data_IF_562881486709
#
_entry.id   IF_562881486709
#
_cell.length_a   1.000
_cell.length_b   1.000
_cell.length_c   1.000
_cell.angle_alpha   90.00
_cell.angle_beta   90.00
_cell.angle_gamma   90.00
#
_symmetry.space_group_name_H-M   'P 1'
#
loop_
_entity.id
_entity.type
_entity.pdbx_description
1 polymer ?
#
# COMPACT_ATOMS: atom_id res chain seq x y z
N UNK A 1 28.84 -21.94 -0.53
CA UNK A 1 28.27 -21.63 0.54
C UNK A 1 26.84 -22.07 0.54
N UNK A 2 26.62 -23.15 1.23
CA UNK A 2 25.75 -24.03 0.87
C UNK A 2 23.94 -23.51 2.03
N UNK A 3 23.77 -22.26 1.60
CA UNK A 3 22.60 -21.72 2.59
C UNK A 3 21.23 -22.35 2.50
N UNK A 4 20.43 -22.82 3.50
CA UNK A 4 19.65 -23.33 3.32
C UNK A 4 18.30 -22.40 3.61
N UNK A 5 17.99 -21.91 2.56
CA UNK A 5 16.76 -21.13 2.17
C UNK A 5 15.17 -21.87 2.05
N UNK A 6 14.35 -20.86 3.02
CA UNK A 6 12.85 -21.22 3.17
C UNK A 6 11.85 -20.60 2.59
N UNK A 7 11.31 -20.14 1.17
CA UNK A 7 10.64 -19.68 0.47
C UNK A 7 9.35 -19.46 1.19
N UNK A 8 8.60 -18.84 1.79
CA UNK A 8 7.17 -18.27 2.29
C UNK A 8 6.63 -17.56 1.01
N UNK A 9 5.59 -17.79 0.20
CA UNK A 9 4.99 -16.99 -0.64
C UNK A 9 3.89 -17.33 -0.60
N UNK A 10 2.38 -16.44 -1.21
CA UNK A 10 1.13 -16.81 -1.02
C UNK A 10 0.90 -18.68 -1.43
N UNK A 11 1.42 -19.20 -2.43
CA UNK A 11 1.33 -20.07 -2.75
C UNK A 11 1.69 -21.74 -2.01
N UNK A 12 2.95 -21.34 -1.38
CA UNK A 12 3.41 -22.01 -0.44
C UNK A 12 2.69 -22.28 1.26
N UNK A 13 1.87 -21.25 1.43
CA UNK A 13 0.96 -20.99 2.48
C UNK A 13 -0.41 -20.77 2.13
N UNK A 14 -1.37 -21.63 1.26
CA UNK A 14 -2.25 -21.93 1.23
C UNK A 14 -2.87 -22.81 2.47
N UNK A 15 -2.35 -23.62 2.81
CA UNK A 15 -2.85 -24.23 4.15
C UNK A 15 -1.93 -23.40 5.55
N UNK A 16 -3.47 -23.06 6.33
CA UNK A 16 -3.12 -22.24 7.55
C UNK A 16 -1.88 -23.25 8.45
N UNK A 17 -1.63 -24.36 8.65
CA UNK A 17 -0.88 -25.35 9.24
C UNK A 17 0.38 -25.72 8.40
N UNK A 18 0.68 -25.25 7.52
CA UNK A 18 1.89 -24.88 6.64
C UNK A 18 2.96 -23.87 6.99
N UNK A 19 2.35 -22.86 7.16
CA UNK A 19 2.73 -21.41 7.41
C UNK A 19 3.28 -21.47 8.94
N UNK A 20 2.66 -21.75 9.91
CA UNK A 20 3.08 -22.01 11.20
C UNK A 20 4.38 -23.03 11.06
N UNK A 21 4.10 -24.02 10.50
CA UNK A 21 5.07 -25.08 10.82
C UNK A 21 6.28 -24.41 10.25
N UNK A 22 6.51 -23.87 8.66
CA UNK A 22 7.34 -23.21 8.50
C UNK A 22 7.77 -22.17 9.21
N UNK A 23 7.79 -21.21 9.59
CA UNK A 23 7.95 -20.24 10.83
C UNK A 23 8.66 -20.80 12.03
N UNK A 24 8.12 -21.98 12.62
CA UNK A 24 8.60 -22.72 13.66
C UNK A 24 10.04 -23.58 13.26
N UNK A 25 10.35 -23.72 11.84
CA UNK A 25 11.23 -24.37 11.40
C UNK A 25 12.35 -23.62 11.30
N UNK A 26 12.13 -22.26 10.87
CA UNK A 26 13.16 -21.24 10.61
C UNK A 26 13.18 -20.95 12.30
N UNK A 27 12.54 -20.74 13.12
CA UNK A 27 12.45 -19.75 14.77
C UNK A 27 14.17 -21.44 15.31
N UNK A 28 13.42 -22.12 14.73
CA UNK A 28 14.86 -23.77 15.11
C UNK A 28 16.00 -23.62 14.39
N UNK A 29 16.08 -22.43 13.58
CA UNK A 29 17.47 -22.05 12.83
C UNK A 29 17.65 -23.68 11.80
N UNK A 30 16.73 -24.54 11.66
CA UNK A 30 16.75 -25.26 10.49
C UNK A 30 17.07 -24.85 9.30
N UNK A 31 16.82 -23.39 8.95
CA UNK A 31 17.07 -22.81 7.38
C UNK A 31 18.08 -21.37 8.62
N UNK A 32 18.93 -21.07 7.28
CA UNK A 32 19.86 -19.71 7.18
C UNK A 32 18.64 -18.43 6.92
N UNK A 33 18.08 -18.68 5.72
CA UNK A 33 17.92 -17.35 4.93
C UNK A 33 16.25 -17.72 5.04
N UNK A 34 15.00 -16.60 5.53
CA UNK A 34 13.62 -16.53 4.85
C UNK A 34 13.54 -15.21 4.14
N UNK A 35 13.07 -16.08 3.43
CA UNK A 35 12.74 -15.41 2.05
C UNK A 35 11.00 -15.48 1.51
N UNK A 36 10.66 -13.95 2.00
CA UNK A 36 8.96 -14.22 1.53
C UNK A 36 8.88 -12.01 0.95
N UNK A 37 7.70 -12.76 1.09
CA UNK A 37 6.79 -10.88 0.74
C UNK A 37 6.86 -10.57 1.95
N UNK A 38 5.57 -9.08 1.77
CA UNK A 38 5.36 -8.04 2.99
C UNK A 38 4.60 -8.93 4.27
N UNK A 39 4.17 -10.46 3.72
CA UNK A 39 3.40 -11.08 5.05
C UNK A 39 4.10 -11.49 6.05
N UNK A 40 6.07 -11.60 5.71
CA UNK A 40 6.37 -12.42 6.81
C UNK A 40 6.98 -11.40 7.42
N UNK A 41 6.96 -9.89 7.39
CA UNK A 41 7.08 -8.72 7.69
C UNK A 41 6.32 -8.27 9.02
N UNK A 42 4.60 -9.04 9.17
CA UNK A 42 3.92 -8.75 9.84
C UNK A 42 4.41 -10.17 11.02
N UNK A 43 4.45 -9.74 12.50
CA UNK A 43 3.79 -10.58 13.60
C UNK A 43 4.96 -11.50 13.73
N UNK A 44 6.35 -11.58 13.16
CA UNK A 44 7.26 -12.22 13.43
C UNK A 44 8.29 -11.82 13.92
N UNK A 45 8.69 -12.02 15.25
CA UNK A 45 9.81 -12.10 16.35
C UNK A 45 10.72 -12.96 16.06
N UNK A 46 11.73 -12.83 15.28
CA UNK A 46 13.17 -13.96 15.53
C UNK A 46 13.77 -13.16 16.10
N UNK A 47 14.34 -13.85 17.58
CA UNK A 47 15.70 -13.25 18.32
C UNK A 47 16.85 -13.20 17.46
N UNK A 48 17.23 -14.19 16.91
CA UNK A 48 18.05 -14.61 16.19
C UNK A 48 18.41 -14.25 14.43
N UNK A 49 17.64 -13.49 14.37
CA UNK A 49 17.78 -12.71 12.78
C UNK A 49 18.70 -11.25 13.07
N UNK A 50 19.62 -11.72 12.34
CA UNK A 50 20.80 -10.12 12.50
C UNK A 50 20.56 -9.22 11.28
N UNK A 51 20.31 -9.80 10.22
CA UNK A 51 20.01 -9.05 8.93
C UNK A 51 18.45 -9.57 8.44
N UNK A 52 18.00 -7.97 7.90
CA UNK A 52 16.68 -8.06 7.51
C UNK A 52 16.75 -6.89 6.21
N UNK A 53 16.65 -7.86 4.75
CA UNK A 53 16.82 -7.28 3.44
C UNK A 53 15.41 -6.62 3.26
N UNK A 54 14.97 -5.56 2.39
CA UNK A 54 14.19 -5.07 1.99
C UNK A 54 14.61 -4.98 0.85
N UNK A 55 13.70 -6.01 -0.78
CA UNK A 55 14.22 -5.77 -2.12
C UNK A 55 13.16 -4.94 -2.74
N UNK A 56 13.30 -4.13 -3.63
CA UNK A 56 12.48 -3.71 -4.86
C UNK A 56 11.64 -2.90 -4.02
N UNK A 57 11.90 -1.72 -2.69
CA UNK A 57 10.71 -0.69 -1.73
C UNK A 57 10.42 0.55 -3.18
N UNK A 58 10.60 0.58 -4.50
CA UNK A 58 10.68 2.04 -4.97
C UNK A 58 9.20 1.18 -5.85
N UNK A 59 8.68 -0.22 -6.08
CA UNK A 59 7.55 -0.84 -6.63
C UNK A 59 6.35 0.14 -5.48
N UNK A 60 6.34 -0.13 -4.35
CA UNK A 60 5.46 0.55 -3.10
C UNK A 60 5.64 1.89 -2.83
N UNK A 61 6.97 2.69 -3.12
CA UNK A 61 7.15 3.91 -3.17
C UNK A 61 6.07 4.82 -4.22
N UNK A 62 6.81 4.30 -5.20
CA UNK A 62 6.05 4.61 -6.60
C UNK A 62 4.86 4.04 -6.91
N UNK A 63 4.05 3.40 -5.75
CA UNK A 63 2.77 2.67 -6.25
C UNK A 63 1.65 3.88 -6.07
N UNK A 64 0.46 3.11 -6.70
CA UNK A 64 -0.56 4.16 -6.96
C UNK A 64 -1.16 3.82 -5.79
N UNK A 65 -1.76 5.33 -5.44
CA UNK A 65 -3.00 5.48 -4.45
C UNK A 65 -1.99 6.47 -3.39
N UNK A 66 -3.16 7.18 -2.58
CA UNK A 66 -2.77 8.21 -1.44
C UNK A 66 -1.64 7.44 -0.46
N UNK A 67 -2.23 6.84 0.03
CA UNK A 67 -1.27 5.59 0.91
C UNK A 67 -0.07 4.84 0.40
N UNK A 68 0.28 5.24 -0.71
CA UNK A 68 1.72 4.52 -0.87
C UNK A 68 2.75 4.70 0.39
N UNK A 69 2.94 6.00 0.45
CA UNK A 69 3.63 6.54 1.40
C UNK A 69 3.54 5.87 3.07
N UNK A 70 2.27 5.57 3.65
CA UNK A 70 2.13 5.31 5.03
C UNK A 70 2.72 3.70 4.78
N UNK A 71 1.98 2.99 3.40
CA UNK A 71 2.83 1.77 3.20
C UNK A 71 4.42 1.42 3.57
N UNK A 72 4.78 2.22 2.84
CA UNK A 72 6.49 2.27 2.91
C UNK A 72 6.88 2.66 4.44
N UNK A 73 6.57 3.24 4.95
CA UNK A 73 6.94 4.02 6.40
C UNK A 73 6.33 3.02 7.13
N UNK A 74 5.49 2.63 6.95
CA UNK A 74 5.06 1.30 8.57
C UNK A 74 5.84 -0.06 8.02
N UNK A 75 6.31 -0.64 6.64
CA UNK A 75 6.88 -1.36 6.21
C UNK A 75 8.35 -1.37 6.92
N UNK A 76 8.65 0.06 6.85
CA UNK A 76 10.47 -0.02 6.77
C UNK A 76 10.63 0.22 8.66
N UNK A 77 9.72 0.79 9.14
CA UNK A 77 9.80 0.73 10.75
C UNK A 77 9.11 -0.46 11.36
N UNK A 78 8.56 -1.06 10.71
CA UNK A 78 8.35 -2.65 11.20
C UNK A 78 9.85 -3.56 11.29
N UNK A 79 10.54 -3.49 10.01
CA UNK A 79 11.70 -3.69 9.59
C UNK A 79 13.24 -3.42 10.64
N UNK A 80 13.37 -2.36 10.39
CA UNK A 80 13.97 -1.78 11.18
C UNK A 80 14.17 -1.61 12.80
N UNK A 81 12.69 -1.73 13.19
CA UNK A 81 12.40 -1.86 15.10
C UNK A 81 12.78 -3.83 15.82
N UNK A 82 13.24 -4.21 14.27
CA UNK A 82 13.52 -6.02 15.17
C UNK A 82 14.67 -6.15 14.83
N UNK A 83 15.36 -5.38 14.41
CA UNK A 83 17.01 -5.48 14.51
C UNK A 83 17.21 -4.88 15.81
N UNK A 84 17.46 -6.08 16.69
CA UNK A 84 18.32 -5.00 18.27
C UNK A 84 17.62 -5.53 19.69
N UNK A 85 16.86 -6.80 19.09
CA UNK A 85 16.34 -7.20 20.87
C UNK A 85 16.87 -8.25 21.41
N UNK A 86 17.70 -8.56 20.76
CA UNK A 86 18.75 -10.20 21.35
C UNK A 86 20.20 -9.32 21.53
N UNK A 87 21.24 -9.60 22.23
CA UNK A 87 22.49 -9.23 22.52
C UNK A 87 23.58 -9.23 21.06
N UNK A 88 23.13 -9.10 19.81
CA UNK A 88 23.58 -9.38 18.87
C UNK A 88 22.30 -7.88 17.93
N UNK A 89 23.57 -6.92 17.24
CA UNK A 89 22.78 -5.91 16.80
C UNK A 89 21.97 -6.11 15.54
N UNK A 90 21.03 -6.40 15.55
CA UNK A 90 20.19 -6.44 13.69
C UNK A 90 20.39 -5.19 13.01
N UNK A 91 20.65 -5.53 11.62
CA UNK A 91 21.06 -4.31 10.60
C UNK A 91 19.34 -4.69 9.89
N UNK A 92 19.13 -3.43 9.51
CA UNK A 92 18.21 -3.44 8.30
C UNK A 92 19.20 -2.74 6.90
N UNK A 93 18.68 -3.63 5.96
CA UNK A 93 19.20 -3.49 4.28
C UNK A 93 18.13 -2.61 3.56
N UNK A 94 17.89 -1.69 3.07
CA UNK A 94 17.21 -1.45 2.28
C UNK A 94 17.12 -0.81 0.57
N UNK A 95 16.95 -1.73 -0.16
CA UNK A 95 17.47 -1.61 -2.04
C UNK A 95 16.44 -0.66 -2.31
N UNK A 96 16.91 0.20 -3.05
CA UNK A 96 16.21 1.45 -3.59
C UNK A 96 17.34 2.35 -4.38
N UNK A 97 16.87 2.56 -5.50
CA UNK A 97 17.06 3.86 -6.72
C UNK A 97 16.98 5.35 -5.64
N UNK A 98 16.00 5.32 -4.96
CA UNK A 98 16.30 6.68 -4.09
C UNK A 98 16.54 6.89 -2.43
N UNK A 99 17.92 6.51 -2.42
CA UNK A 99 17.97 6.73 -1.31
C UNK A 99 17.99 8.27 -0.36
N UNK A 100 17.65 8.79 -0.96
CA UNK A 100 17.73 10.48 -0.01
C UNK A 100 16.25 10.78 -0.17
N UNK A 101 15.07 10.20 -0.46
CA UNK A 101 13.76 10.51 -0.15
C UNK A 101 13.71 10.59 1.19
N UNK A 102 12.51 11.84 1.49
CA UNK A 102 12.23 12.12 3.08
C UNK A 102 11.51 10.90 3.81
N UNK A 103 10.48 10.33 2.73
CA UNK A 103 9.72 8.87 3.62
C UNK A 103 10.83 7.71 3.81
N UNK A 104 11.91 7.40 3.40
CA UNK A 104 12.82 6.51 3.40
C UNK A 104 13.64 6.88 4.44
N UNK A 105 14.32 8.08 4.66
CA UNK A 105 15.24 8.82 5.57
C UNK A 105 14.38 8.43 7.08
N UNK A 106 12.93 9.41 6.61
CA UNK A 106 12.27 9.03 8.33
C UNK A 106 11.68 8.05 8.67
N UNK A 107 11.34 6.73 7.94
CA UNK A 107 11.13 5.66 8.07
C UNK A 107 12.49 5.27 8.90
N UNK A 108 13.65 5.18 8.52
CA UNK A 108 14.73 5.14 8.79
C UNK A 108 15.47 5.38 10.06
N UNK A 109 15.14 6.68 10.67
CA UNK A 109 15.08 7.19 11.96
C UNK A 109 13.54 6.66 12.62
N UNK A 110 12.40 6.16 12.39
CA UNK A 110 11.69 5.96 13.06
C UNK A 110 11.10 7.45 13.45
N UNK A 111 11.37 8.41 12.60
CA UNK A 111 10.59 9.34 13.28
C UNK A 111 9.02 9.64 12.51
N UNK A 112 8.23 9.23 13.71
CA UNK A 112 6.97 9.28 13.02
C UNK A 112 6.44 10.34 13.19
N UNK A 113 6.56 11.34 14.20
CA UNK A 113 6.33 12.97 13.63
C UNK A 113 6.50 13.57 12.93
N UNK A 114 7.69 13.36 12.38
CA UNK A 114 8.17 14.20 11.16
C UNK A 114 7.38 13.59 9.95
N UNK A 115 7.39 12.11 9.60
CA UNK A 115 6.50 11.76 8.86
C UNK A 115 4.81 12.13 8.88
N UNK A 116 4.27 12.41 9.98
CA UNK A 116 2.83 12.90 9.90
C UNK A 116 3.00 14.02 9.50
N UNK A 117 3.77 14.66 9.67
CA UNK A 117 3.77 16.16 9.58
C UNK A 117 3.99 16.75 7.85
N UNK A 118 4.39 15.94 7.05
CA UNK A 118 5.18 15.97 5.52
C UNK A 118 3.17 15.35 5.08
N UNK A 119 3.17 14.18 5.44
CA UNK A 119 2.35 13.27 4.89
C UNK A 119 0.95 14.16 5.30
N UNK A 120 0.61 14.84 5.91
CA UNK A 120 -1.08 15.24 6.35
C UNK A 120 -0.84 16.42 5.34
N UNK A 121 0.43 17.46 5.39
CA UNK A 121 0.26 18.39 4.74
C UNK A 121 0.32 17.88 3.14
N UNK A 122 1.04 17.22 2.28
CA UNK A 122 0.64 16.48 1.25
C UNK A 122 -1.11 15.73 0.56
N UNK A 123 -1.63 15.02 2.20
CA UNK A 123 -2.73 15.06 1.64
C UNK A 123 -3.80 16.25 1.70
N UNK A 124 -3.39 16.87 2.38
CA UNK A 124 -4.59 18.71 2.52
C UNK A 124 -4.22 19.34 1.11
N UNK A 125 -3.17 19.26 0.46
CA UNK A 125 -3.18 19.84 -0.85
C UNK A 125 -3.64 18.90 -1.71
N UNK A 126 -3.45 17.82 -1.81
CA UNK A 126 -4.07 16.78 -2.63
C UNK A 126 -5.39 16.84 -2.58
N UNK A 127 -5.99 16.88 -1.27
CA UNK A 127 -7.69 16.32 -0.90
C UNK A 127 -7.94 14.93 -0.78
N UNK A 128 -6.73 14.62 -0.01
CA UNK A 128 -7.08 13.24 0.19
C UNK A 128 -7.36 12.94 2.06
N UNK A 129 -7.75 12.13 2.09
CA UNK A 129 -8.38 11.65 3.33
C UNK A 129 -7.34 11.95 4.28
N UNK A 130 -7.82 12.42 5.60
CA UNK A 130 -8.92 12.76 6.44
C UNK A 130 -9.93 14.23 6.09
N UNK A 131 -9.18 14.78 4.76
CA UNK A 131 -9.41 16.30 4.13
C UNK A 131 -10.73 16.73 3.38
N UNK A 132 -10.71 14.84 2.85
CA UNK A 132 -12.24 14.77 2.00
C UNK A 132 -12.87 13.48 2.11
N UNK A 133 -13.73 12.58 1.47
CA UNK A 133 -13.98 11.79 1.38
C UNK A 133 -14.03 11.32 -0.25
N UNK A 134 -13.73 9.93 -0.48
CA UNK A 134 -13.93 9.78 -1.91
C UNK A 134 -14.04 8.36 -1.71
N UNK A 135 -15.54 8.03 -2.94
CA UNK A 135 -15.61 6.91 -3.36
C UNK A 135 -15.03 6.17 -4.60
N UNK A 136 -14.86 5.22 -5.06
CA UNK A 136 -14.33 4.56 -6.78
C UNK A 136 -15.64 3.84 -6.89
N UNK A 137 -15.86 4.34 -7.99
CA UNK A 137 -16.82 3.41 -8.86
C UNK A 137 -16.26 2.82 -10.19
N UNK A 138 -16.34 1.51 -9.75
CA UNK A 138 -16.21 0.62 -11.03
C UNK A 138 -17.10 -0.13 -11.95
N UNK A 139 -16.31 -0.38 -13.21
CA UNK A 139 -17.30 0.03 -14.60
C UNK A 139 -16.71 -1.28 -15.51
N UNK A 140 -17.13 -2.86 -15.70
CA UNK A 140 -16.47 -3.86 -16.43
C UNK A 140 -18.02 -4.37 -16.85
N UNK A 141 -17.10 -4.66 -17.84
CA UNK A 141 -18.04 -5.55 -19.19
C UNK A 141 -17.17 -5.92 -20.58
N UNK A 142 -17.60 -6.64 -21.12
CA UNK A 142 -17.28 -7.58 -22.21
C UNK A 142 -16.80 -6.40 -23.61
N UNK A 143 -17.62 -5.33 -23.47
CA UNK A 143 -17.31 -4.75 -24.91
C UNK A 143 -16.80 -3.36 -24.01
N UNK A 144 -15.71 -2.67 -24.37
CA UNK A 144 -15.10 -1.47 -24.18
C UNK A 144 -16.06 -0.54 -24.23
N UNK A 145 -16.37 0.05 -25.07
CA UNK A 145 -17.16 0.93 -25.94
C UNK A 145 -18.54 1.03 -24.87
N UNK A 146 -18.97 0.24 -24.63
CA UNK A 146 -20.17 0.42 -23.73
C UNK A 146 -19.78 -0.19 -22.01
N UNK A 147 -19.03 -0.24 -21.79
CA UNK A 147 -17.95 0.00 -20.66
C UNK A 147 -18.24 1.19 -20.41
N UNK A 148 -16.80 1.72 -21.18
CA UNK A 148 -16.76 3.88 -21.39
C UNK A 148 -18.25 4.58 -21.45
N UNK A 149 -19.56 4.09 -21.89
CA UNK A 149 -20.68 5.21 -22.40
C UNK A 149 -21.51 4.76 -20.77
N UNK A 150 -21.36 3.59 -20.41
CA UNK A 150 -22.09 3.45 -19.20
C UNK A 150 -21.39 4.42 -18.16
N UNK A 151 -20.15 3.97 -17.73
CA UNK A 151 -19.14 5.10 -16.72
C UNK A 151 -19.66 6.76 -16.94
N UNK A 152 -19.50 7.15 -18.37
CA UNK A 152 -19.99 7.99 -18.51
C UNK A 152 -21.04 8.58 -18.77
N UNK A 153 -22.17 7.74 -18.87
CA UNK A 153 -23.67 7.92 -18.07
C UNK A 153 -24.06 7.99 -17.09
N UNK A 154 -23.24 7.31 -15.73
CA UNK A 154 -23.09 7.45 -14.59
C UNK A 154 -22.67 8.50 -14.17
N UNK A 155 -21.47 9.35 -14.49
CA UNK A 155 -20.87 10.92 -14.13
C UNK A 155 -21.50 11.82 -14.34
N UNK A 156 -22.65 11.71 -15.51
CA UNK A 156 -23.45 12.86 -16.05
C UNK A 156 -24.79 12.67 -14.89
N UNK A 157 -25.02 11.91 -14.83
CA UNK A 157 -26.31 11.60 -13.90
C UNK A 157 -25.75 12.15 -12.58
N UNK A 158 -24.99 11.75 -11.72
CA UNK A 158 -24.18 11.81 -10.58
C UNK A 158 -24.24 13.33 -10.78
N UNK A 159 -23.17 14.05 -11.61
CA UNK A 159 -23.51 15.79 -11.39
C UNK A 159 -24.97 16.36 -11.53
N UNK A 160 -25.20 15.97 -12.05
CA UNK A 160 -26.41 16.49 -12.20
C UNK A 160 -27.43 16.57 -11.60
N UNK A 161 -27.26 15.51 -10.89
CA UNK A 161 -28.01 15.34 -9.51
C UNK A 161 -27.36 15.98 -8.27
N UNK A 162 -26.18 15.74 -8.20
CA UNK A 162 -25.21 16.90 -7.32
C UNK A 162 -25.59 18.45 -7.51
N UNK A 163 -25.82 19.04 -8.60
CA UNK A 163 -26.32 20.35 -8.74
C UNK A 163 -27.61 20.98 -8.19
N UNK A 164 -28.58 19.56 -8.01
CA UNK A 164 -29.66 20.24 -7.21
C UNK A 164 -29.58 20.13 -5.64
N UNK A 165 -28.21 19.81 -5.13
CA UNK A 165 -28.30 19.43 -3.33
C UNK A 165 -26.47 20.35 -3.58
N UNK A 166 -27.23 21.28 -3.35
CA UNK A 166 -25.76 22.34 -3.25
C UNK A 166 -24.78 22.21 -1.64
N UNK A 167 -25.55 21.40 -0.80
CA UNK A 167 -24.87 21.47 0.69
C UNK A 167 -24.13 19.90 0.54
N UNK A 168 -23.85 19.45 -0.48
CA UNK A 168 -22.93 18.28 -0.84
C UNK A 168 -22.20 18.89 -1.70
N UNK A 169 -20.63 19.14 -1.47
CA UNK A 169 -19.73 19.40 -2.48
C UNK A 169 -19.47 18.43 -3.07
N UNK A 170 -19.70 17.88 -4.19
CA UNK A 170 -19.25 16.83 -5.30
C UNK A 170 -18.71 16.42 -6.36
N UNK A 171 -17.80 16.32 -6.36
CA UNK A 171 -16.57 16.11 -8.34
C UNK A 171 -16.57 15.16 -8.22
N UNK A 172 -17.00 14.57 -9.61
CA UNK A 172 -16.81 13.50 -10.39
C UNK A 172 -15.45 13.63 -11.18
N UNK A 173 -14.51 12.92 -11.51
CA UNK A 173 -13.18 12.62 -11.96
C UNK A 173 -13.60 11.48 -12.51
N UNK A 174 -13.05 11.08 -13.95
CA UNK A 174 -13.20 10.38 -15.13
C UNK A 174 -14.24 10.27 -16.12
N UNK A 175 -14.58 9.41 -16.67
CA UNK A 175 -14.08 7.77 -16.42
C UNK A 175 -12.76 7.83 -16.77
N UNK A 176 -11.82 6.68 -16.49
CA UNK A 176 -11.02 6.56 -16.88
C UNK A 176 -10.51 5.03 -16.84
N UNK A 177 -9.82 4.22 -17.61
CA UNK A 177 -8.85 3.23 -17.28
C UNK A 177 -8.59 2.85 -15.96
N UNK A 178 -9.00 1.69 -15.83
CA UNK A 178 -7.83 1.05 -14.67
C UNK A 178 -6.52 0.38 -14.72
N UNK A 179 -5.78 0.36 -13.65
CA UNK A 179 -4.17 -0.02 -14.22
C UNK A 179 -4.39 -1.34 -14.88
N UNK A 180 -5.33 -2.26 -14.76
CA UNK A 180 -5.17 -3.46 -15.41
C UNK A 180 -6.71 -3.23 -16.21
N UNK A 181 -6.12 -2.51 -17.41
CA UNK A 181 -7.52 -2.33 -18.15
C UNK A 181 -8.44 -3.47 -18.67
N UNK A 182 -7.76 -4.68 -18.68
CA UNK A 182 -8.45 -5.67 -18.91
C UNK A 182 -8.01 -7.00 -18.32
N UNK A 183 -9.25 -7.48 -17.47
CA UNK A 183 -8.58 -8.51 -16.53
C UNK A 183 -10.17 -10.05 -17.18
N UNK A 184 -9.93 -11.19 -16.91
CA UNK A 184 -10.59 -12.12 -17.48
C UNK A 184 -11.60 -11.83 -18.98
N UNK A 185 -10.61 -11.25 -19.91
CA UNK A 185 -11.13 -11.00 -21.05
C UNK A 185 -12.29 -9.95 -20.70
N UNK A 186 -12.45 -8.66 -19.61
CA UNK A 186 -13.61 -7.48 -19.20
C UNK A 186 -12.90 -6.95 -19.38
N UNK A 187 -12.93 -5.32 -20.02
CA UNK A 187 -12.87 -3.99 -19.86
C UNK A 187 -13.10 -3.59 -18.60
N UNK A 188 -12.19 -2.85 -18.01
CA UNK A 188 -12.64 -2.55 -16.54
C UNK A 188 -11.96 -0.63 -16.78
N UNK A 189 -12.61 0.26 -16.18
CA UNK A 189 -13.05 1.56 -16.07
C UNK A 189 -13.52 1.70 -14.56
N UNK A 190 -13.01 3.10 -14.22
CA UNK A 190 -13.46 3.44 -12.91
C UNK A 190 -13.90 5.26 -12.54
N UNK A 191 -14.70 5.25 -11.92
CA UNK A 191 -14.58 7.03 -11.95
C UNK A 191 -14.33 7.27 -10.53
N UNK A 192 -13.83 8.28 -10.52
CA UNK A 192 -13.52 8.49 -8.80
C UNK A 192 -14.77 9.99 -7.80
N UNK A 193 -15.19 9.84 -7.41
CA UNK A 193 -15.70 10.73 -6.66
C UNK A 193 -15.30 11.59 -5.37
N UNK A 194 -15.26 12.29 -5.34
CA UNK A 194 -14.67 13.53 -4.38
C UNK A 194 -15.87 14.07 -4.03
N UNK A 195 -15.60 14.11 -2.82
CA UNK A 195 -16.62 14.38 -1.27
C UNK A 195 -16.08 15.52 -0.34
N UNK A 196 -16.18 16.51 -0.86
CA UNK A 196 -15.42 18.02 0.19
C UNK A 196 -16.31 18.01 1.28
N UNK A 197 -15.04 17.90 2.16
CA UNK A 197 -16.31 18.13 3.79
C UNK A 197 -16.71 19.96 3.65
N UNK A 198 -17.98 19.81 3.83
CA UNK A 198 -18.58 21.33 3.97
C UNK A 198 -17.48 21.76 4.92
N UNK A 199 -16.57 22.76 4.33
CA UNK A 199 -15.75 23.36 5.82
C UNK A 199 -17.09 24.45 6.63
N UNK A 200 -16.82 23.47 8.32
CA UNK A 200 -16.87 24.20 8.73
C UNK A 200 -16.41 25.51 9.30
N UNK A 201 -17.67 26.72 9.34
CA UNK A 201 -16.99 28.06 9.94
C UNK A 201 -16.99 27.78 11.26
N UNK A 202 -15.96 27.73 11.50
CA UNK A 202 -15.69 28.19 13.23
C UNK A 202 -16.06 29.41 13.35
#
# INVERSE_FOLDING_TARGET
PDARILRMDQDSTARKDAHETMLAQFARQEYDILLGTQMVAKGLDFEKVTLVGVLGIDSLLFGQGFRAYESVFSLITQVVGRGGRAELPGRALIQTCVPDHPVLQLAAAQDYEGFYREEITFRRFGLYPPFCSFVVVGFVGDQEGAVFIAAQRFGALLAQHAAQKPNIPLRVLGPAPMNITMLNNKYRYLSLIHISEPTRRS
#
